data_IF_333829523432
#
_entry.id   IF_333829523432
#
_cell.length_a   1.000
_cell.length_b   1.000
_cell.length_c   1.000
_cell.angle_alpha   90.00
_cell.angle_beta   90.00
_cell.angle_gamma   90.00
#
_symmetry.space_group_name_H-M   'P 1'
#
loop_
_entity.id
_entity.type
_entity.pdbx_description
1 polymer ?
#
# COMPACT_ATOMS: atom_id res chain seq x y z
N UNK A 1 5.07 4.04 10.74
CA UNK A 1 6.46 4.03 11.19
C UNK A 1 6.72 3.22 12.81
N UNK A 2 7.07 2.70 12.86
CA UNK A 2 7.47 2.19 13.82
C UNK A 2 8.64 2.75 15.07
N UNK A 3 7.86 2.77 16.02
CA UNK A 3 8.51 3.84 17.14
C UNK A 3 9.80 3.25 18.12
N UNK A 4 10.32 3.55 19.18
CA UNK A 4 11.04 3.37 20.15
C UNK A 4 10.61 2.86 21.25
N UNK A 5 9.35 3.39 21.19
CA UNK A 5 8.70 3.40 22.99
C UNK A 5 7.55 2.15 22.49
N UNK A 6 8.01 0.62 22.98
CA UNK A 6 7.27 -0.29 23.05
C UNK A 6 5.89 -0.37 22.77
N UNK A 7 4.90 0.42 23.46
CA UNK A 7 3.37 0.34 23.19
C UNK A 7 2.54 1.26 23.13
N UNK A 8 3.47 2.33 22.36
CA UNK A 8 2.54 3.29 21.66
C UNK A 8 1.87 2.97 20.27
N UNK A 9 0.63 3.29 20.99
CA UNK A 9 -0.46 3.55 19.31
C UNK A 9 -0.68 4.93 19.15
N UNK A 10 -0.29 5.45 18.37
CA UNK A 10 -0.67 6.75 18.03
C UNK A 10 -0.63 7.06 16.19
N UNK A 11 -1.67 8.14 15.85
CA UNK A 11 -1.69 8.00 14.32
C UNK A 11 -1.88 9.66 14.39
N UNK A 12 -1.43 10.23 12.89
CA UNK A 12 -1.82 11.17 12.13
C UNK A 12 -2.69 11.64 11.19
N UNK A 13 -3.33 12.41 10.76
CA UNK A 13 -4.04 12.60 9.89
C UNK A 13 -3.47 13.83 9.26
N UNK A 14 -3.48 13.67 7.83
CA UNK A 14 -2.98 14.91 7.10
C UNK A 14 -4.29 14.81 5.42
N UNK A 15 -4.78 16.25 5.33
CA UNK A 15 -6.21 16.15 4.78
C UNK A 15 -4.75 16.87 3.16
N UNK A 16 -5.10 15.69 2.21
CA UNK A 16 -4.12 15.92 0.88
C UNK A 16 -5.36 16.79 0.02
N UNK A 17 -6.89 16.28 -0.23
CA UNK A 17 -7.98 17.04 -0.76
C UNK A 17 -8.90 16.80 0.28
N UNK A 18 -9.59 17.48 1.10
CA UNK A 18 -10.65 17.43 1.88
C UNK A 18 -11.47 16.64 1.19
N UNK A 19 -12.18 15.73 2.26
CA UNK A 19 -13.41 15.38 1.94
C UNK A 19 -12.76 13.64 1.26
N UNK A 20 -11.69 13.67 0.35
CA UNK A 20 -11.73 13.15 -0.85
C UNK A 20 -9.99 12.11 -1.12
N UNK A 21 -9.10 12.69 -0.35
CA UNK A 21 -7.64 12.07 -0.19
C UNK A 21 -7.12 12.74 1.01
N UNK A 22 -7.57 11.38 2.18
CA UNK A 22 -6.91 11.43 3.50
C UNK A 22 -5.93 10.38 3.50
N UNK A 23 -4.78 11.15 4.11
CA UNK A 23 -3.11 10.23 4.17
C UNK A 23 -3.67 10.39 6.04
N UNK A 24 -3.48 8.93 6.09
CA UNK A 24 -3.57 8.43 7.44
C UNK A 24 -1.86 7.72 8.17
N UNK A 25 -0.99 8.01 9.09
CA UNK A 25 -0.08 7.80 9.18
C UNK A 25 -0.10 7.04 10.47
N UNK A 26 0.30 5.82 10.68
CA UNK A 26 -0.34 4.64 12.00
C UNK A 26 2.11 4.77 12.22
N UNK A 27 1.49 5.44 13.76
CA UNK A 27 2.88 5.02 14.67
C UNK A 27 2.64 4.37 15.59
N UNK A 28 3.25 3.10 15.32
CA UNK A 28 3.10 2.18 16.81
C UNK A 28 4.50 1.76 16.80
N UNK A 29 4.33 1.07 18.40
CA UNK A 29 4.96 0.56 18.75
C UNK A 29 5.68 -0.62 18.66
N UNK A 30 6.81 -1.43 18.61
CA UNK A 30 7.00 -2.74 18.11
C UNK A 30 6.87 -4.06 18.94
N UNK A 31 5.61 -3.58 20.10
CA UNK A 31 5.44 -4.54 21.07
C UNK A 31 3.70 -4.70 20.84
N UNK A 32 2.86 -3.82 19.70
CA UNK A 32 1.62 -3.08 18.80
C UNK A 32 1.20 -4.41 17.96
N UNK A 33 0.70 -5.07 18.08
CA UNK A 33 0.38 -5.65 17.04
C UNK A 33 -0.35 -4.91 15.89
N UNK A 34 0.06 -4.98 14.65
CA UNK A 34 -0.80 -3.91 13.39
C UNK A 34 -2.09 -4.51 13.46
N UNK A 35 -2.83 -3.90 13.76
CA UNK A 35 -4.39 -4.80 13.30
C UNK A 35 -5.47 -3.52 12.55
N UNK A 36 -4.68 -3.27 11.47
CA UNK A 36 -4.68 -2.18 10.67
C UNK A 36 -6.13 -2.29 10.50
N UNK A 37 -7.10 -3.43 10.07
CA UNK A 37 -8.91 -3.79 9.86
C UNK A 37 -9.55 -2.78 11.06
N UNK A 38 -9.19 -3.05 12.11
CA UNK A 38 -9.56 -2.44 13.65
C UNK A 38 -8.79 -0.75 13.82
N UNK A 39 -8.10 -0.79 13.35
CA UNK A 39 -7.33 0.66 13.46
C UNK A 39 -7.71 1.73 12.70
N UNK A 40 -8.23 1.31 11.41
CA UNK A 40 -8.68 2.26 10.91
C UNK A 40 -9.91 2.16 10.82
N UNK A 41 -10.89 1.66 11.17
CA UNK A 41 -12.42 1.49 11.59
C UNK A 41 -12.39 2.51 12.94
N UNK A 42 -11.07 2.44 13.86
CA UNK A 42 -11.20 3.38 14.65
C UNK A 42 -11.20 4.98 14.58
N UNK A 43 -9.81 5.00 13.53
CA UNK A 43 -9.60 6.31 13.00
C UNK A 43 -10.71 7.27 11.57
N UNK A 44 -11.71 6.43 11.18
CA UNK A 44 -12.85 6.75 10.53
C UNK A 44 -13.61 7.32 11.42
N UNK A 45 -13.99 6.11 12.52
CA UNK A 45 -15.04 6.73 13.63
C UNK A 45 -15.06 8.47 14.51
N UNK A 46 -13.50 8.11 14.62
CA UNK A 46 -12.91 9.67 15.50
C UNK A 46 -13.09 10.88 13.97
N UNK A 47 -12.62 10.42 12.77
CA UNK A 47 -12.93 11.47 11.74
C UNK A 47 -14.29 11.73 11.05
N UNK A 48 -15.66 10.95 11.95
CA UNK A 48 -16.52 11.06 11.04
C UNK A 48 -17.21 12.42 12.96
N UNK A 49 -16.71 11.58 14.06
CA UNK A 49 -17.01 12.21 15.15
C UNK A 49 -16.98 13.88 15.19
N UNK A 50 -15.03 14.10 14.99
CA UNK A 50 -14.38 15.35 14.31
C UNK A 50 -15.31 16.30 13.72
N UNK A 51 -16.21 15.82 12.60
CA UNK A 51 -16.77 16.53 12.03
C UNK A 51 -15.98 16.62 10.33
N UNK A 52 -14.51 16.34 10.37
CA UNK A 52 -13.50 16.10 9.56
C UNK A 52 -14.40 15.56 7.98
N UNK A 53 -14.75 14.60 8.31
CA UNK A 53 -15.16 13.60 7.04
C UNK A 53 -16.17 13.41 6.72
N UNK A 54 -16.94 13.91 6.20
CA UNK A 54 -18.43 13.21 6.04
C UNK A 54 -18.94 11.99 4.93
N UNK A 55 -19.20 10.89 5.94
CA UNK A 55 -19.12 9.19 5.40
C UNK A 55 -20.67 9.52 5.16
N UNK A 56 -21.64 10.25 5.38
CA UNK A 56 -23.15 9.74 5.15
C UNK A 56 -23.40 9.67 3.49
N UNK A 57 -23.41 8.07 3.49
CA UNK A 57 -23.37 7.54 2.39
C UNK A 57 -24.41 8.49 0.89
N UNK A 58 -24.09 8.24 -0.16
CA UNK A 58 -24.92 8.60 -1.33
C UNK A 58 -25.82 8.07 -1.35
N UNK A 59 -26.01 7.02 -0.30
CA UNK A 59 -27.39 6.04 -0.51
C UNK A 59 -27.89 6.33 1.08
N UNK A 60 -29.09 6.50 1.64
CA UNK A 60 -29.94 6.28 2.99
C UNK A 60 -30.42 4.99 3.16
N UNK A 61 -30.54 4.12 2.40
CA UNK A 61 -30.88 2.66 2.52
C UNK A 61 -30.58 1.71 3.57
N UNK A 62 -29.10 1.83 4.01
CA UNK A 62 -28.81 0.71 4.74
C UNK A 62 -28.36 1.47 6.24
N UNK A 63 -29.02 2.89 6.64
CA UNK A 63 -28.76 3.36 8.18
C UNK A 63 -28.84 2.17 9.39
N UNK A 64 -29.78 1.10 8.63
CA UNK A 64 -29.80 0.44 9.63
C UNK A 64 -29.50 -0.77 10.19
N UNK A 65 -28.06 -1.05 9.85
CA UNK A 65 -27.27 -2.35 10.22
C UNK A 65 -25.75 -1.53 10.49
N UNK A 66 -25.19 -0.42 10.90
CA UNK A 66 -24.46 -0.43 11.64
C UNK A 66 -23.06 -0.56 10.97
N UNK A 67 -23.34 -1.17 9.51
CA UNK A 67 -21.76 -1.76 8.72
C UNK A 67 -20.87 -0.20 8.12
N UNK A 68 -20.41 -0.03 9.27
CA UNK A 68 -18.91 0.88 8.79
C UNK A 68 -18.21 0.89 7.54
N UNK A 69 -18.40 1.37 6.86
CA UNK A 69 -18.86 0.98 4.94
C UNK A 69 -18.33 -0.06 3.91
N UNK A 70 -18.29 -0.28 3.16
CA UNK A 70 -17.57 -1.31 2.37
C UNK A 70 -15.81 -0.52 1.84
N UNK A 71 -15.30 -1.52 2.10
CA UNK A 71 -14.05 -1.02 2.69
C UNK A 71 -12.85 -1.76 1.88
N UNK A 72 -12.10 -1.78 0.86
CA UNK A 72 -10.72 -2.53 0.12
C UNK A 72 -9.94 -1.57 0.38
N UNK A 73 -8.63 -2.68 1.01
CA UNK A 73 -7.51 -2.54 1.42
C UNK A 73 -6.74 -2.59 -0.44
N UNK A 74 -5.97 -1.76 -0.70
CA UNK A 74 -4.67 -1.99 -1.77
C UNK A 74 -3.88 -1.85 -1.11
N UNK A 75 -3.06 -3.11 -1.38
CA UNK A 75 -1.96 -3.62 -0.66
C UNK A 75 -0.58 -3.18 -1.57
N UNK A 76 -0.10 -1.97 -1.35
CA UNK A 76 1.25 -1.72 -2.11
C UNK A 76 2.79 -2.87 -2.07
N UNK A 77 2.16 -3.67 -2.84
CA UNK A 77 3.84 -4.67 -2.94
C UNK A 77 5.18 -4.32 -3.59
N UNK A 78 6.51 -3.90 -3.04
CA UNK A 78 7.23 -4.01 -4.11
C UNK A 78 8.04 -5.44 -4.52
N UNK A 79 8.22 -5.02 -6.29
CA UNK A 79 8.99 -5.99 -6.74
C UNK A 79 10.05 -5.84 -7.39
N UNK A 80 10.78 -6.67 -7.80
CA UNK A 80 12.57 -6.47 -8.58
C UNK A 80 12.23 -6.02 -9.97
N UNK A 81 11.99 -4.86 -9.96
CA UNK A 81 12.11 -4.27 -12.13
C UNK A 81 13.45 -5.13 -12.45
N UNK A 82 12.86 -5.82 -13.72
CA UNK A 82 13.88 -6.34 -14.65
C UNK A 82 14.71 -4.99 -15.59
N UNK A 83 14.22 -4.17 -14.96
CA UNK A 83 14.84 -3.13 -16.02
C UNK A 83 15.67 -2.28 -15.02
N UNK A 84 16.26 -3.04 -13.85
CA UNK A 84 17.55 -2.80 -13.14
C UNK A 84 18.67 -3.47 -13.64
N UNK A 85 19.94 -2.33 -14.54
CA UNK A 85 21.03 -2.84 -14.63
C UNK A 85 21.63 -2.37 -13.18
N UNK A 86 22.13 -3.87 -12.73
CA UNK A 86 22.80 -4.10 -11.36
C UNK A 86 23.77 -5.03 -11.84
N UNK A 87 25.30 -4.72 -11.18
CA UNK A 87 26.06 -5.42 -11.26
C UNK A 87 26.04 -7.54 -10.62
N UNK A 88 26.71 -8.07 -11.51
CA UNK A 88 26.27 -9.87 -10.76
C UNK A 88 26.03 -9.87 -9.60
N UNK A 89 27.36 -9.04 -8.44
CA UNK A 89 26.72 -9.85 -7.11
C UNK A 89 25.43 -8.56 -6.46
N UNK A 90 25.20 -7.40 -7.33
CA UNK A 90 24.18 -6.72 -6.27
C UNK A 90 23.04 -7.82 -6.89
N UNK A 91 22.57 -7.92 -8.11
CA UNK A 91 22.10 -8.97 -8.88
C UNK A 91 21.54 -9.91 -7.98
N UNK A 92 22.88 -10.69 -7.53
CA UNK A 92 22.69 -12.16 -6.69
C UNK A 92 21.99 -11.99 -5.65
N UNK A 93 22.19 -10.93 -4.72
CA UNK A 93 22.25 -10.19 -3.21
C UNK A 93 20.52 -9.79 -3.28
N UNK A 94 19.99 -9.36 -4.45
CA UNK A 94 18.60 -8.49 -4.44
C UNK A 94 17.69 -10.16 -4.78
N UNK A 95 18.55 -10.62 -5.36
CA UNK A 95 17.36 -12.35 -5.68
C UNK A 95 17.36 -12.80 -4.87
N UNK A 96 18.34 -13.14 -3.89
CA UNK A 96 18.21 -13.58 -2.57
C UNK A 96 17.43 -12.86 -1.32
N UNK A 97 17.54 -11.91 -1.78
CA UNK A 97 16.77 -10.59 -0.98
C UNK A 97 14.99 -10.67 -0.99
N UNK A 98 14.70 -10.92 -2.21
CA UNK A 98 12.92 -11.26 -2.84
C UNK A 98 12.95 -12.54 -3.11
N UNK A 99 13.75 -13.70 -2.55
CA UNK A 99 12.90 -15.21 -2.52
C UNK A 99 12.65 -15.11 -0.86
N UNK A 100 13.69 -14.68 0.10
CA UNK A 100 13.16 -14.77 1.03
C UNK A 100 11.92 -13.85 1.86
N UNK A 101 12.13 -12.60 1.20
CA UNK A 101 10.78 -11.89 1.34
C UNK A 101 9.40 -12.70 1.01
N UNK A 102 9.36 -13.17 -0.39
CA UNK A 102 7.90 -14.83 -0.91
C UNK A 102 7.96 -15.43 0.55
N UNK A 103 9.28 -15.85 0.74
CA UNK A 103 9.46 -16.97 1.89
C UNK A 103 8.50 -16.54 3.49
N UNK A 104 9.02 -15.39 3.61
CA UNK A 104 8.46 -14.55 4.51
C UNK A 104 7.15 -14.52 4.69
N UNK A 105 6.45 -13.80 5.94
CA UNK A 105 5.23 -13.66 6.24
C UNK A 105 4.07 -12.16 4.99
N UNK A 106 3.85 -12.52 4.26
CA UNK A 106 3.17 -11.86 3.47
C UNK A 106 2.47 -10.38 4.15
N UNK A 107 2.64 -9.21 3.27
CA UNK A 107 2.51 -8.06 4.11
C UNK A 107 0.96 -7.59 4.14
N UNK A 108 -0.31 -7.93 3.93
CA UNK A 108 -1.54 -8.52 3.81
C UNK A 108 -2.19 -8.78 5.45
N UNK A 109 -1.21 -9.97 5.16
CA UNK A 109 -0.95 -11.12 6.83
C UNK A 109 -0.45 -10.58 7.97
N UNK A 110 0.52 -9.70 7.72
CA UNK A 110 1.66 -8.70 8.39
C UNK A 110 1.06 -7.60 9.21
N UNK A 111 -0.40 -7.14 7.96
CA UNK A 111 -1.03 -5.90 9.01
C UNK A 111 -2.43 -6.56 9.12
N UNK A 112 -2.59 -7.71 9.30
CA UNK A 112 -3.63 -8.69 10.10
C UNK A 112 -5.13 -8.02 9.13
N UNK A 113 -5.06 -8.05 8.25
CA UNK A 113 -6.41 -7.75 7.17
C UNK A 113 -6.74 -9.04 6.25
N UNK A 114 -8.30 -8.56 6.40
CA UNK A 114 -9.00 -9.69 6.47
C UNK A 114 -9.31 -10.36 4.39
N UNK A 115 -8.39 -11.13 4.12
CA UNK A 115 -8.30 -11.45 2.65
C UNK A 115 -9.42 -11.16 1.79
N UNK A 116 -10.98 -11.14 2.53
CA UNK A 116 -12.24 -10.88 1.56
C UNK A 116 -11.78 -9.63 0.70
N UNK A 117 -11.54 -8.47 1.13
CA UNK A 117 -11.38 -7.10 0.89
C UNK A 117 -10.02 -6.88 0.69
N UNK A 118 -9.08 -7.55 0.36
CA UNK A 118 -7.97 -7.49 0.26
C UNK A 118 -7.62 -7.45 -1.30
N UNK A 119 -6.81 -6.60 -2.11
CA UNK A 119 -6.25 -6.35 -3.08
C UNK A 119 -4.68 -5.89 -2.79
N UNK A 120 -4.15 -7.13 -4.06
CA UNK A 120 -2.63 -6.85 -3.83
C UNK A 120 -2.19 -6.04 -4.54
N UNK A 121 -1.90 -4.75 -4.98
CA UNK A 121 -0.56 -4.02 -6.29
C UNK A 121 0.82 -4.04 -6.47
N UNK A 122 1.39 -4.65 -7.11
CA UNK A 122 2.45 -4.72 -7.40
C UNK A 122 3.60 -3.42 -8.18
N UNK A 123 4.52 -2.72 -7.40
CA UNK A 123 5.31 -1.70 -8.23
C UNK A 123 6.38 -1.94 -8.44
N UNK A 124 6.98 -1.42 -8.99
CA UNK A 124 8.49 -2.11 -9.54
C UNK A 124 9.64 -1.21 -8.68
N UNK A 125 10.24 -1.50 -8.06
CA UNK A 125 11.48 -1.03 -7.65
C UNK A 125 12.38 -0.43 -8.48
N UNK A 126 12.71 0.16 -8.43
CA UNK A 126 13.83 1.20 -9.74
C UNK A 126 15.09 1.24 -8.54
N UNK A 127 16.05 0.80 -9.33
CA UNK A 127 17.41 1.32 -8.11
C UNK A 127 18.32 1.63 -8.94
N UNK A 128 18.37 0.82 -9.73
CA UNK A 128 19.42 1.58 -11.22
C UNK A 128 18.64 1.79 -12.58
N UNK A 129 18.51 2.42 -12.84
CA UNK A 129 17.78 2.78 -14.19
C UNK A 129 18.48 2.61 -15.17
N UNK A 130 17.64 1.56 -16.38
CA UNK A 130 18.45 1.17 -17.50
C UNK A 130 18.85 2.43 -18.23
N UNK A 131 20.22 2.51 -19.23
CA UNK A 131 20.89 2.74 -20.24
C UNK A 131 19.50 3.51 -21.19
N UNK A 132 19.16 4.18 -22.08
CA UNK A 132 18.51 4.64 -22.87
C UNK A 132 18.74 4.31 -24.26
N UNK A 133 17.45 3.10 -24.21
CA UNK A 133 17.24 2.59 -25.42
C UNK A 133 17.22 3.38 -26.35
N UNK A 134 17.99 2.90 -27.42
CA UNK A 134 17.98 3.03 -29.06
C UNK A 134 17.33 2.46 -29.42
N UNK A 135 16.08 2.52 -30.01
CA UNK A 135 14.89 2.22 -30.69
C UNK A 135 15.00 2.94 -32.37
N UNK A 136 15.39 2.18 -33.29
CA UNK A 136 15.28 2.66 -34.63
C UNK A 136 14.19 2.02 -35.16
N UNK A 137 12.80 2.73 -35.44
CA UNK A 137 11.72 2.09 -36.11
C UNK A 137 12.23 1.70 -38.09
N UNK A 138 11.85 0.59 -38.38
CA UNK A 138 12.16 0.00 -39.63
C UNK A 138 10.46 0.15 -40.31
N UNK A 139 10.91 0.50 -41.29
CA UNK A 139 9.33 0.35 -42.29
C UNK A 139 9.26 -0.30 -43.34
N UNK A 140 8.99 -1.42 -43.63
CA UNK A 140 9.27 -2.63 -44.96
C UNK A 140 8.86 -1.46 -45.91
N UNK A 141 9.58 -1.50 -47.15
CA UNK A 141 9.97 -1.16 -48.60
C UNK A 141 8.35 -2.10 -49.31
N UNK A 142 7.65 -1.41 -48.96
CA UNK A 142 6.44 -2.13 -50.12
C UNK A 142 7.38 -2.42 -51.67
N UNK A 143 7.64 -3.80 -52.36
CA UNK A 143 8.11 -3.69 -53.45
C UNK A 143 7.00 -3.54 -54.77
N UNK A 144 7.26 -2.23 -55.36
CA UNK A 144 6.29 -1.85 -57.01
C UNK A 144 7.03 -3.33 -57.58
#
# INVERSE_FOLDING_TARGET
DTLDDPYTAEYSVEHIIPNDIIRVEFRLGFRVAPRINLMFKKVVENLVANKEVNIMSRYESQQKNNMVGDFQFIVMEKFLSQDNELPFIENMIMKIYFWLKELSLSEEKGFGLEQSNVAVEKFPLIVAPVSRLKLTRIYDKEEE
#
